data_IF_650352811311
#
_entry.id   IF_650352811311
#
_cell.length_a   1.000
_cell.length_b   1.000
_cell.length_c   1.000
_cell.angle_alpha   90.00
_cell.angle_beta   90.00
_cell.angle_gamma   90.00
#
_symmetry.space_group_name_H-M   'P 1'
#
loop_
_entity.id
_entity.type
_entity.pdbx_description
1 polymer ?
#
# COMPACT_ATOMS: atom_id res chain seq x y z
N UNK A 1 -5.70 39.29 20.85
CA UNK A 1 -5.07 38.40 19.27
C UNK A 1 -6.47 37.73 19.55
N UNK A 2 -7.87 37.67 18.73
CA UNK A 2 -8.59 36.68 19.07
C UNK A 2 -8.33 35.27 18.47
N UNK A 3 -8.01 34.14 18.86
CA UNK A 3 -7.63 33.14 17.26
C UNK A 3 -8.77 33.11 16.60
N UNK A 4 -8.37 32.67 15.41
CA UNK A 4 -9.47 32.40 14.62
C UNK A 4 -10.24 30.93 14.89
N UNK A 5 -11.58 31.03 15.30
CA UNK A 5 -12.27 29.75 15.16
C UNK A 5 -12.49 28.78 14.32
N UNK A 6 -11.83 28.71 13.26
CA UNK A 6 -11.61 27.57 12.84
C UNK A 6 -10.40 26.28 12.95
N UNK A 7 -10.56 25.60 12.01
CA UNK A 7 -10.12 24.59 12.62
C UNK A 7 -8.29 24.46 12.12
N UNK A 8 -7.63 24.23 13.25
CA UNK A 8 -5.99 23.84 12.94
C UNK A 8 -5.49 22.59 13.25
N UNK A 9 -4.81 22.13 12.08
CA UNK A 9 -4.29 20.68 12.67
C UNK A 9 -2.46 21.57 12.75
N UNK A 10 -1.63 21.20 13.64
CA UNK A 10 -0.53 21.97 13.62
C UNK A 10 0.70 21.18 12.86
N UNK A 11 1.50 22.17 11.61
CA UNK A 11 2.14 21.69 10.50
C UNK A 11 3.51 20.53 11.53
N UNK A 12 3.41 20.27 12.40
CA UNK A 12 4.00 19.62 12.83
C UNK A 12 3.62 18.15 12.71
N UNK A 13 2.72 17.97 12.62
CA UNK A 13 1.84 16.86 11.98
C UNK A 13 2.02 16.57 10.91
N UNK A 14 1.79 17.58 10.29
CA UNK A 14 2.22 17.69 8.70
C UNK A 14 3.52 16.64 7.86
N UNK A 15 4.21 17.59 8.80
CA UNK A 15 5.82 17.64 8.36
C UNK A 15 5.71 15.77 9.48
N UNK A 16 5.54 15.32 10.34
CA UNK A 16 5.56 14.10 10.30
C UNK A 16 5.27 12.91 9.15
N UNK A 17 3.78 13.66 8.57
CA UNK A 17 3.52 12.54 7.53
C UNK A 17 3.89 12.63 6.14
N UNK A 18 4.82 13.83 6.07
CA UNK A 18 5.03 13.91 4.42
C UNK A 18 6.66 13.11 4.85
N UNK A 19 6.95 13.07 5.77
CA UNK A 19 8.15 12.47 6.16
C UNK A 19 8.16 10.64 6.10
N UNK A 20 6.71 10.43 6.42
CA UNK A 20 6.67 8.61 6.33
C UNK A 20 6.33 8.80 4.54
N UNK A 21 5.62 9.60 4.19
CA UNK A 21 5.23 9.88 2.99
C UNK A 21 6.52 9.72 1.79
N UNK A 22 7.43 10.53 2.47
CA UNK A 22 8.92 10.57 1.81
C UNK A 22 9.38 9.40 2.08
N UNK A 23 9.69 8.88 2.61
CA UNK A 23 9.95 7.03 3.27
C UNK A 23 9.56 6.58 2.14
N UNK A 24 8.27 6.34 2.26
CA UNK A 24 7.30 5.45 1.16
C UNK A 24 8.44 5.56 -0.07
N UNK A 25 8.44 6.90 -0.79
CA UNK A 25 8.88 7.25 -2.25
C UNK A 25 9.99 6.40 -2.53
N UNK A 26 10.97 6.38 -1.51
CA UNK A 26 12.08 6.58 -1.56
C UNK A 26 12.55 4.64 -1.18
N UNK A 27 11.69 3.92 -0.52
CA UNK A 27 11.81 2.48 -0.49
C UNK A 27 11.28 1.91 -1.52
N UNK A 28 10.41 2.56 -1.86
CA UNK A 28 9.52 1.61 -3.56
C UNK A 28 10.08 2.03 -4.71
N UNK A 29 11.10 3.33 -4.72
CA UNK A 29 11.94 3.59 -6.22
C UNK A 29 12.87 2.89 -5.73
N UNK A 30 13.65 2.70 -4.90
CA UNK A 30 14.70 1.39 -4.58
C UNK A 30 13.78 0.32 -5.33
N UNK A 31 12.85 -0.44 -4.44
CA UNK A 31 12.92 -1.43 -5.21
C UNK A 31 11.79 -1.72 -6.13
N UNK A 32 11.20 -1.01 -6.99
CA UNK A 32 10.75 -0.92 -8.47
C UNK A 32 11.97 -1.45 -9.31
N UNK A 33 13.54 -0.84 -9.12
CA UNK A 33 14.73 -0.74 -9.28
C UNK A 33 15.62 -2.24 -9.39
N UNK A 34 14.92 -3.17 -8.29
CA UNK A 34 15.78 -4.04 -7.72
C UNK A 34 14.55 -5.10 -8.25
N UNK A 35 13.59 -5.27 -8.10
CA UNK A 35 12.40 -5.99 -8.41
C UNK A 35 13.05 -6.40 -10.19
N UNK A 36 13.16 -5.74 -10.78
CA UNK A 36 13.94 -6.26 -12.46
C UNK A 36 14.78 -6.90 -12.21
N UNK A 37 15.68 -7.33 -11.38
CA UNK A 37 17.03 -8.11 -11.22
C UNK A 37 16.72 -9.24 -10.58
N UNK A 38 15.47 -9.74 -10.19
CA UNK A 38 15.28 -10.37 -9.26
C UNK A 38 14.42 -11.85 -10.17
N UNK A 39 14.88 -12.91 -10.04
CA UNK A 39 14.86 -14.73 -10.45
C UNK A 39 13.67 -14.66 -10.22
N UNK A 40 12.55 -14.98 -11.13
CA UNK A 40 10.90 -15.32 -10.53
C UNK A 40 10.18 -14.97 -11.54
N UNK A 41 8.60 -14.86 -11.47
CA UNK A 41 7.44 -14.07 -12.22
C UNK A 41 7.65 -15.28 -13.30
N UNK A 42 6.45 -14.13 -13.84
CA UNK A 42 6.15 -14.57 -15.15
C UNK A 42 6.87 -14.57 -16.09
N UNK A 43 7.16 -15.07 -17.70
CA UNK A 43 7.87 -15.47 -18.72
C UNK A 43 6.99 -14.91 -19.72
N UNK A 44 7.10 -13.60 -20.22
CA UNK A 44 6.21 -12.75 -21.29
C UNK A 44 6.90 -12.53 -22.41
N UNK A 45 6.45 -12.86 -23.43
CA UNK A 45 6.68 -12.55 -24.81
C UNK A 45 7.39 -11.32 -24.97
N UNK A 46 8.72 -11.07 -25.40
CA UNK A 46 9.32 -9.77 -25.52
C UNK A 46 9.91 -9.39 -24.34
N UNK A 47 10.30 -10.07 -23.02
CA UNK A 47 10.42 -9.23 -22.25
C UNK A 47 11.44 -10.10 -21.74
N UNK A 48 12.97 -10.03 -21.63
CA UNK A 48 13.92 -10.62 -21.49
C UNK A 48 14.28 -11.33 -19.98
N UNK A 49 13.43 -10.31 -18.76
CA UNK A 49 13.47 -11.16 -17.27
C UNK A 49 12.07 -11.18 -17.09
N UNK A 50 12.00 -12.57 -15.72
CA UNK A 50 10.52 -12.68 -15.54
C UNK A 50 9.95 -11.46 -14.95
N UNK A 51 8.78 -10.87 -14.81
CA UNK A 51 8.01 -10.02 -14.21
C UNK A 51 7.21 -10.29 -13.42
N UNK A 52 7.49 -9.90 -11.99
CA UNK A 52 6.63 -10.06 -10.95
C UNK A 52 5.44 -9.09 -11.03
N UNK A 53 4.39 -9.25 -11.88
CA UNK A 53 3.53 -8.09 -12.14
C UNK A 53 2.98 -7.73 -11.38
N UNK A 54 2.57 -8.58 -10.24
CA UNK A 54 1.17 -8.47 -9.35
C UNK A 54 2.30 -7.50 -7.88
N UNK A 55 3.57 -7.96 -7.92
CA UNK A 55 4.62 -6.53 -6.95
C UNK A 55 4.82 -5.61 -7.47
N UNK A 56 5.28 -5.67 -9.00
CA UNK A 56 5.26 -3.98 -9.57
C UNK A 56 3.69 -3.23 -9.50
N UNK A 57 2.90 -3.53 -9.94
CA UNK A 57 2.04 -2.80 -10.44
C UNK A 57 1.76 -2.56 -8.75
N UNK A 58 1.56 -3.28 -7.43
CA UNK A 58 1.44 -3.17 -5.56
C UNK A 58 2.09 -1.62 -5.69
N UNK A 59 3.28 -1.68 -6.37
CA UNK A 59 4.52 -0.73 -5.92
C UNK A 59 4.58 0.58 -7.00
N UNK A 60 4.23 0.21 -7.99
CA UNK A 60 3.44 2.08 -8.83
C UNK A 60 2.18 2.27 -8.70
N UNK A 61 1.48 1.79 -7.84
CA UNK A 61 0.41 2.47 -6.93
C UNK A 61 0.72 2.97 -5.73
N UNK A 62 1.48 2.35 -4.93
CA UNK A 62 2.11 3.07 -3.91
C UNK A 62 3.43 4.25 -4.18
N UNK A 63 3.82 4.39 -5.16
CA UNK A 63 4.20 5.25 -5.15
C UNK A 63 3.49 6.31 -6.13
N UNK A 64 2.55 6.31 -7.02
CA UNK A 64 1.14 7.01 -7.41
C UNK A 64 0.54 7.83 -6.14
N UNK A 65 0.10 6.74 -5.08
CA UNK A 65 -0.68 7.22 -3.95
C UNK A 65 -0.29 8.44 -3.21
N UNK A 66 1.33 7.79 -2.84
CA UNK A 66 2.37 8.75 -2.20
C UNK A 66 2.45 9.78 -2.65
N UNK A 67 2.71 10.33 -3.85
CA UNK A 67 2.75 11.91 -4.47
C UNK A 67 1.29 12.30 -4.34
N UNK A 68 0.38 11.72 -4.62
CA UNK A 68 -1.55 12.20 -4.18
C UNK A 68 -1.04 12.73 -3.20
N UNK A 69 -1.03 11.89 -2.33
CA UNK A 69 -0.88 12.18 -0.59
C UNK A 69 0.22 13.38 -0.05
N UNK A 70 1.54 13.45 -0.99
CA UNK A 70 2.38 14.23 -0.96
C UNK A 70 1.58 15.74 -1.13
N UNK A 71 0.98 15.96 -1.99
CA UNK A 71 0.58 17.02 -3.05
C UNK A 71 -0.78 17.40 -1.98
N UNK A 72 -1.82 16.72 -1.31
CA UNK A 72 -2.82 16.97 -0.56
C UNK A 72 -2.42 17.42 1.16
N UNK A 73 -1.18 16.83 1.14
CA UNK A 73 -0.83 17.06 2.73
C UNK A 73 -0.50 19.24 1.80
N UNK A 74 0.66 18.98 1.59
CA UNK A 74 0.89 20.54 0.65
C UNK A 74 -0.59 21.18 0.31
N UNK A 75 -1.36 21.27 -0.08
CA UNK A 75 -2.38 21.53 -0.90
C UNK A 75 -3.56 22.07 1.14
N UNK A 76 -3.31 21.11 1.82
CA UNK A 76 -3.75 21.14 2.77
C UNK A 76 -3.23 22.52 3.84
N UNK A 77 -2.18 23.28 3.62
CA UNK A 77 -1.62 24.20 4.87
C UNK A 77 -2.24 25.74 4.20
N UNK A 78 -2.29 26.47 5.13
CA UNK A 78 -2.76 27.73 5.29
C UNK A 78 -1.49 28.73 4.84
N UNK A 79 -1.57 29.48 4.38
CA UNK A 79 -0.10 30.64 4.34
C UNK A 79 -0.01 31.73 5.76
N UNK A 80 -0.78 30.79 6.40
CA UNK A 80 -0.17 31.93 7.55
C UNK A 80 1.08 31.53 8.50
N UNK A 81 1.30 32.54 9.25
CA UNK A 81 2.65 32.96 10.07
C UNK A 81 3.61 31.62 10.34
N UNK A 82 2.00 30.31 10.37
CA UNK A 82 2.55 29.03 11.05
C UNK A 82 2.19 28.24 10.62
N UNK A 83 2.21 28.04 9.21
CA UNK A 83 1.75 27.45 8.20
C UNK A 83 0.53 26.20 8.56
N UNK A 84 -0.40 26.49 9.54
CA UNK A 84 -1.65 25.47 9.94
C UNK A 84 -2.00 24.90 8.83
N UNK A 85 -2.78 23.71 9.06
CA UNK A 85 -3.63 22.90 8.09
C UNK A 85 -4.98 23.24 8.39
N UNK A 86 -5.81 23.45 7.84
CA UNK A 86 -7.29 23.57 8.00
C UNK A 86 -8.20 23.02 6.81
N UNK A 87 -7.79 22.23 6.08
CA UNK A 87 -8.24 22.03 4.64
C UNK A 87 -8.73 20.36 5.22
N UNK A 88 -10.24 19.87 4.44
CA UNK A 88 -9.63 18.26 4.83
C UNK A 88 -9.36 17.32 3.96
N UNK A 89 -8.62 17.96 2.98
CA UNK A 89 -7.84 17.36 1.92
C UNK A 89 -5.99 16.72 2.86
N UNK A 90 -5.79 17.15 4.26
CA UNK A 90 -5.21 16.54 5.30
C UNK A 90 -5.42 15.44 5.50
N UNK A 91 -6.57 15.11 5.76
CA UNK A 91 -7.58 13.81 5.54
C UNK A 91 -7.37 12.98 4.44
N UNK A 92 -7.33 13.12 3.49
CA UNK A 92 -7.63 12.66 2.06
C UNK A 92 -6.04 12.23 2.23
N UNK A 93 -4.73 13.56 2.47
CA UNK A 93 -3.44 12.90 2.41
C UNK A 93 -3.02 11.61 3.33
N UNK A 94 -3.58 11.63 4.45
CA UNK A 94 -3.65 10.67 5.86
C UNK A 94 -4.11 9.31 5.05
N UNK A 95 -5.40 9.06 4.02
CA UNK A 95 -6.23 7.77 3.67
C UNK A 95 -5.05 6.99 2.20
N UNK A 96 -4.92 8.47 2.05
CA UNK A 96 -3.68 7.85 0.51
C UNK A 96 -2.73 7.27 0.87
N UNK A 97 -1.82 8.06 1.86
CA UNK A 97 -0.65 7.73 2.42
C UNK A 97 -0.50 6.27 3.25
N UNK A 98 -1.58 5.98 4.07
CA UNK A 98 -2.24 4.44 4.54
C UNK A 98 -2.23 3.45 3.41
N UNK A 99 -3.10 4.18 1.74
CA UNK A 99 -3.06 3.12 0.89
C UNK A 99 -1.86 2.71 0.50
N UNK A 100 -0.85 3.90 -0.09
CA UNK A 100 0.35 3.43 -0.50
C UNK A 100 1.32 2.74 -0.12
N UNK A 101 1.31 2.86 1.75
CA UNK A 101 2.10 1.76 2.42
C UNK A 101 1.50 0.34 2.69
N UNK A 102 -0.02 0.19 1.77
CA UNK A 102 -0.92 -1.15 2.26
C UNK A 102 0.25 -1.64 1.00
N UNK A 103 0.21 -1.02 -0.24
CA UNK A 103 0.33 -1.07 -1.68
C UNK A 103 1.96 -1.40 -1.45
N UNK A 104 2.96 -0.94 -1.19
CA UNK A 104 4.26 -1.07 -0.48
C UNK A 104 4.50 -2.39 -0.44
N UNK A 105 3.82 -2.39 0.82
CA UNK A 105 3.83 -3.71 2.08
C UNK A 105 3.66 -4.82 1.04
N UNK A 106 2.78 -4.78 0.19
CA UNK A 106 2.36 -5.76 -0.91
C UNK A 106 3.01 -5.88 -1.79
N UNK A 107 4.35 -5.27 -2.16
CA UNK A 107 5.37 -5.34 -3.08
C UNK A 107 6.44 -5.74 -2.82
N UNK A 108 6.90 -5.26 -1.57
CA UNK A 108 7.49 -6.14 -0.85
C UNK A 108 7.39 -7.36 -0.26
N UNK A 109 6.40 -7.79 0.45
CA UNK A 109 6.38 -8.98 0.63
C UNK A 109 6.24 -10.77 -0.11
N UNK A 110 5.05 -10.10 -0.83
CA UNK A 110 4.87 -10.46 -1.92
C UNK A 110 5.78 -11.83 -3.01
N UNK A 111 6.65 -11.05 -3.62
CA UNK A 111 7.93 -11.37 -4.42
C UNK A 111 8.65 -12.48 -3.62
N UNK A 112 8.92 -11.85 -2.04
CA UNK A 112 10.06 -12.51 -0.75
C UNK A 112 9.06 -13.77 -0.98
N UNK A 113 7.65 -13.48 -0.75
CA UNK A 113 7.35 -15.11 -0.56
C UNK A 113 7.44 -15.96 -1.41
N UNK A 114 7.53 -15.71 -2.66
CA UNK A 114 7.80 -16.56 -3.81
C UNK A 114 9.08 -17.46 -3.96
N UNK A 115 9.97 -16.08 -3.41
CA UNK A 115 11.70 -16.98 -3.47
C UNK A 115 11.99 -17.62 -2.43
N UNK A 116 11.32 -17.53 -1.44
CA UNK A 116 11.56 -18.49 -0.04
C UNK A 116 10.96 -20.08 -0.62
N UNK A 117 9.76 -19.61 -1.59
CA UNK A 117 9.19 -21.26 -2.33
C UNK A 117 10.15 -21.79 -3.33
N UNK A 118 11.11 -20.53 -3.97
CA UNK A 118 11.98 -21.37 -4.64
C UNK A 118 13.14 -21.86 -4.32
N UNK A 119 13.65 -20.96 -3.42
CA UNK A 119 14.70 -21.55 -2.00
C UNK A 119 14.59 -23.00 -1.50
N UNK A 120 13.58 -22.90 -1.20
CA UNK A 120 13.09 -24.90 -0.13
C UNK A 120 13.03 -25.63 -1.69
N UNK A 121 12.92 -25.09 -2.53
CA UNK A 121 12.63 -26.50 -3.39
C UNK A 121 14.24 -26.99 -4.32
N UNK A 122 15.19 -25.66 -4.07
CA UNK A 122 17.05 -25.50 -4.32
C UNK A 122 17.39 -26.72 -3.22
N UNK A 123 16.74 -26.18 -1.86
CA UNK A 123 17.68 -26.66 -0.70
C UNK A 123 16.73 -27.72 0.19
N UNK A 124 15.95 -28.84 -0.13
CA UNK A 124 15.35 -29.79 0.48
C UNK A 124 15.43 -29.77 1.80
N UNK A 125 17.08 -29.81 2.54
CA UNK A 125 17.35 -29.77 3.60
C UNK A 125 16.97 -29.23 4.37
N UNK A 126 16.52 -27.86 4.08
CA UNK A 126 16.35 -26.87 4.89
C UNK A 126 15.06 -26.36 4.76
N UNK A 127 14.41 -27.63 4.16
CA UNK A 127 12.74 -26.75 3.63
C UNK A 127 11.82 -26.46 5.29
N UNK A 128 12.32 -26.98 6.30
CA UNK A 128 11.75 -26.89 8.03
C UNK A 128 12.02 -25.36 8.35
N UNK A 129 13.23 -25.08 8.51
CA UNK A 129 13.93 -23.18 8.24
C UNK A 129 12.92 -22.01 7.61
N UNK A 130 12.94 -22.99 5.98
CA UNK A 130 12.59 -22.13 5.06
C UNK A 130 11.43 -21.48 5.74
N UNK A 131 10.27 -22.70 6.10
CA UNK A 131 8.66 -22.46 6.13
C UNK A 131 8.99 -21.93 7.02
N UNK A 132 9.41 -21.58 8.02
CA UNK A 132 9.28 -20.89 9.43
C UNK A 132 9.46 -19.41 9.00
N UNK A 133 10.73 -19.24 8.05
CA UNK A 133 11.03 -17.93 7.83
C UNK A 133 10.09 -17.01 7.00
N UNK A 134 9.38 -18.12 5.64
CA UNK A 134 8.29 -17.69 5.18
C UNK A 134 6.99 -16.98 5.93
N UNK A 135 7.11 -18.07 6.87
CA UNK A 135 5.48 -18.06 8.34
C UNK A 135 6.01 -16.84 8.71
N UNK A 136 7.06 -16.28 9.06
CA UNK A 136 7.22 -15.47 10.04
C UNK A 136 6.97 -14.01 9.25
N UNK A 137 7.36 -13.60 8.17
CA UNK A 137 7.61 -12.60 7.27
C UNK A 137 6.05 -12.18 6.99
N UNK A 138 5.36 -13.41 6.39
CA UNK A 138 3.52 -13.62 5.60
C UNK A 138 2.82 -12.85 6.96
N UNK A 139 3.23 -13.59 8.31
CA UNK A 139 2.82 -13.03 9.61
C UNK A 139 2.82 -11.51 9.92
N UNK A 140 4.18 -11.27 9.72
CA UNK A 140 4.79 -9.63 10.04
C UNK A 140 3.32 -8.66 8.70
N UNK A 141 3.95 -9.27 7.80
CA UNK A 141 3.41 -8.57 6.13
C UNK A 141 1.79 -8.50 6.59
N UNK A 142 1.23 -9.62 7.06
CA UNK A 142 -0.23 -8.91 7.08
C UNK A 142 -0.56 -8.57 8.23
N UNK A 143 -0.01 -8.53 9.41
CA UNK A 143 -0.17 -7.31 10.39
C UNK A 143 0.14 -5.92 9.55
N UNK A 144 0.67 -5.59 9.47
CA UNK A 144 1.70 -4.12 8.90
C UNK A 144 0.34 -4.04 7.41
N UNK A 145 -0.24 -4.90 6.73
CA UNK A 145 -0.99 -4.34 5.71
C UNK A 145 -2.20 -4.19 6.48
N UNK A 146 -2.61 -4.88 7.22
CA UNK A 146 -4.15 -5.16 7.71
C UNK A 146 -3.85 -3.84 8.83
N UNK A 147 -2.88 -3.20 9.56
CA UNK A 147 -3.37 -2.02 10.02
C UNK A 147 -3.31 -0.91 9.03
N UNK A 148 -2.41 -0.75 8.24
CA UNK A 148 -2.49 0.01 7.02
C UNK A 148 -3.61 0.27 6.01
N UNK A 149 -4.69 -0.62 5.94
CA UNK A 149 -5.83 -0.97 5.22
C UNK A 149 -6.69 -0.51 5.80
N UNK A 150 -6.90 -0.87 7.68
CA UNK A 150 -8.23 -0.90 8.18
C UNK A 150 -8.27 0.41 9.24
N UNK A 151 -7.04 0.15 10.04
CA UNK A 151 -6.68 0.51 11.59
C UNK A 151 -6.67 1.77 11.50
N UNK A 152 -5.30 2.43 10.60
CA UNK A 152 -4.90 3.75 10.27
C UNK A 152 -5.98 4.57 9.71
N UNK A 153 -6.55 4.21 8.52
CA UNK A 153 -7.86 4.68 7.90
C UNK A 153 -8.86 5.26 8.86
N UNK A 154 -9.38 4.10 9.29
CA UNK A 154 -10.31 4.31 10.47
C UNK A 154 -9.83 5.15 11.73
N UNK A 155 -8.50 4.91 12.14
CA UNK A 155 -8.49 5.76 13.24
C UNK A 155 -8.18 7.55 12.91
N UNK A 156 -7.65 8.19 11.59
CA UNK A 156 -7.82 9.20 10.75
C UNK A 156 -8.90 9.64 10.72
N UNK A 157 -9.75 9.02 10.70
CA UNK A 157 -11.37 9.25 10.00
C UNK A 157 -12.26 9.59 11.77
N UNK A 158 -11.76 8.87 12.60
CA UNK A 158 -12.08 8.48 13.15
C UNK A 158 -12.10 10.09 14.38
N UNK A 159 -11.03 10.48 14.20
CA UNK A 159 -9.76 11.58 14.61
C UNK A 159 -9.98 12.98 13.94
N UNK A 160 -10.75 13.17 12.75
CA UNK A 160 -10.82 14.08 11.90
C UNK A 160 -11.95 14.94 12.26
N UNK A 161 -10.75 16.52 12.81
CA UNK A 161 -12.03 17.43 13.19
C UNK A 161 -12.59 18.35 12.29
N UNK A 162 -13.13 18.05 10.93
CA UNK A 162 -14.12 18.23 10.30
C UNK A 162 -15.49 17.94 10.49
N UNK A 163 -16.17 19.04 9.81
CA UNK A 163 -17.73 18.50 9.96
C UNK A 163 -18.15 17.06 9.69
N UNK A 164 -19.45 16.60 10.36
CA UNK A 164 -19.93 14.99 10.22
C UNK A 164 -19.92 15.10 8.75
N UNK A 165 -20.82 15.96 7.87
CA UNK A 165 -20.70 16.15 6.76
C UNK A 165 -19.58 15.52 5.31
N UNK A 166 -18.50 16.36 6.15
CA UNK A 166 -17.06 16.00 4.86
C UNK A 166 -16.42 14.50 5.81
N UNK A 167 -16.79 14.35 6.81
CA UNK A 167 -16.41 13.34 7.26
C UNK A 167 -17.00 11.75 6.52
N UNK A 168 -18.17 12.00 6.95
CA UNK A 168 -19.42 10.49 6.10
C UNK A 168 -18.84 10.84 4.55
N UNK A 169 -18.40 12.22 4.14
CA UNK A 169 -18.16 12.12 2.25
C UNK A 169 -16.66 11.45 2.18
N UNK A 170 -16.23 11.65 3.53
CA UNK A 170 -14.24 10.88 3.16
C UNK A 170 -14.69 9.63 3.46
N UNK A 171 -15.36 8.94 4.37
CA UNK A 171 -15.64 7.62 4.76
C UNK A 171 -16.02 6.59 3.38
N UNK A 172 -16.92 7.56 2.27
CA UNK A 172 -17.38 6.95 1.24
C UNK A 172 -16.30 6.87 0.39
N UNK A 173 -15.69 7.92 0.20
CA UNK A 173 -14.64 8.01 -0.74
C UNK A 173 -13.47 7.21 -0.16
N UNK A 174 -13.04 6.89 1.18
CA UNK A 174 -11.99 5.82 1.10
C UNK A 174 -12.69 4.56 0.93
N UNK A 175 -13.83 4.04 1.08
CA UNK A 175 -14.26 3.07 1.03
C UNK A 175 -14.54 2.88 -0.96
N UNK A 176 -14.85 3.41 -1.78
CA UNK A 176 -15.01 3.45 -3.03
C UNK A 176 -13.55 3.29 -3.38
N UNK A 177 -12.42 4.01 -2.96
CA UNK A 177 -11.16 3.76 -3.42
C UNK A 177 -10.16 2.56 -2.88
N UNK A 178 -11.08 1.96 -1.73
CA UNK A 178 -10.82 0.85 -1.17
C UNK A 178 -11.47 -0.37 -2.08
N UNK A 179 -12.58 -0.25 -2.51
CA UNK A 179 -13.24 -1.90 -3.81
C UNK A 179 -12.14 -1.16 -4.93
N UNK A 180 -12.20 -0.10 -5.27
CA UNK A 180 -11.37 0.27 -6.90
C UNK A 180 -10.24 0.16 -6.95
N UNK A 181 -9.61 0.02 -5.91
CA UNK A 181 -8.19 -0.65 -5.04
C UNK A 181 -7.90 -2.45 -5.49
N UNK A 182 -8.76 -3.12 -4.49
CA UNK A 182 -8.86 -4.39 -4.84
C UNK A 182 -9.11 -4.92 -5.73
N UNK A 183 -10.44 -3.96 -6.82
CA UNK A 183 -10.49 -4.28 -8.29
C UNK A 183 -9.49 -4.40 -8.95
N UNK A 184 -8.56 -3.47 -8.87
CA UNK A 184 -7.63 -3.45 -9.82
C UNK A 184 -6.31 -4.42 -9.61
N UNK A 185 -6.32 -4.27 -8.38
CA UNK A 185 -5.28 -5.92 -7.85
C UNK A 185 -5.59 -7.36 -8.35
N UNK A 186 -7.20 -7.26 -8.17
CA UNK A 186 -7.56 -9.15 -8.42
C UNK A 186 -7.57 -8.80 -10.26
N UNK A 187 -8.03 -7.41 -10.78
CA UNK A 187 -7.70 -7.51 -12.62
C UNK A 187 -5.75 -8.17 -12.87
N UNK A 188 -4.98 -7.66 -11.67
CA UNK A 188 -3.66 -8.20 -11.96
C UNK A 188 -3.30 -9.51 -11.55
N UNK A 189 -4.17 -10.06 -10.38
CA UNK A 189 -4.24 -11.63 -10.30
C UNK A 189 -4.60 -12.21 -11.62
N UNK A 190 -6.01 -11.98 -12.10
CA UNK A 190 -6.26 -12.49 -12.97
C UNK A 190 -5.33 -12.93 -14.56
N UNK A 191 -4.65 -11.40 -14.08
CA UNK A 191 -3.75 -11.43 -15.56
C UNK A 191 -2.18 -12.44 -15.02
N UNK A 192 -1.96 -12.42 -14.34
CA UNK A 192 -1.00 -13.35 -13.81
C UNK A 192 -1.01 -14.55 -13.97
N UNK A 193 -2.19 -14.92 -13.56
CA UNK A 193 -3.06 -16.34 -13.22
C UNK A 193 -2.96 -17.04 -14.72
N UNK A 194 -3.34 -15.70 -15.45
CA UNK A 194 -3.79 -16.39 -16.87
C UNK A 194 -2.21 -17.24 -17.42
N UNK A 195 -1.03 -17.01 -17.12
CA UNK A 195 0.56 -17.27 -17.59
C UNK A 195 0.98 -18.53 -17.01
N UNK A 196 0.38 -18.87 -15.97
CA UNK A 196 0.72 -19.22 -15.01
C UNK A 196 0.03 -21.12 -15.23
N UNK A 197 0.69 -22.44 -14.45
CA UNK A 197 0.03 -23.86 -14.82
C UNK A 197 -1.04 -24.08 -13.95
N UNK A 198 -0.68 -23.68 -12.54
CA UNK A 198 -1.30 -23.94 -11.36
C UNK A 198 -2.50 -22.25 -11.01
N UNK A 199 -4.01 -22.59 -11.02
CA UNK A 199 -4.63 -21.36 -10.56
C UNK A 199 -4.17 -21.19 -9.12
N UNK A 200 -3.82 -19.86 -9.32
CA UNK A 200 -3.62 -18.70 -7.98
C UNK A 200 -4.62 -18.43 -6.87
N UNK A 201 -3.67 -18.96 -5.16
CA UNK A 201 -5.40 -18.69 -4.55
C UNK A 201 -6.22 -17.21 -4.82
N UNK A 202 -7.05 -17.09 -4.70
CA UNK A 202 -7.99 -16.29 -4.81
C UNK A 202 -8.14 -15.62 -6.02
N UNK A 203 -7.72 -16.26 -7.13
CA UNK A 203 -8.29 -16.05 -8.57
C UNK A 203 -9.89 -15.91 -8.99
N UNK A 204 -10.37 -16.95 -8.41
CA UNK A 204 -11.67 -17.32 -8.49
C UNK A 204 -13.10 -16.37 -7.93
N UNK A 205 -11.94 -15.28 -6.96
CA UNK A 205 -13.11 -14.66 -6.18
C UNK A 205 -12.39 -13.21 -5.49
N UNK A 206 -12.63 -12.10 -5.89
CA UNK A 206 -12.36 -10.64 -5.78
C UNK A 206 -12.46 -10.89 -4.31
N UNK A 207 -13.38 -11.38 -3.37
CA UNK A 207 -13.41 -10.67 -2.18
C UNK A 207 -12.27 -11.33 -1.60
N UNK A 208 -11.17 -12.42 -1.68
CA UNK A 208 -10.19 -12.29 -1.03
C UNK A 208 -8.70 -11.47 -1.35
N UNK A 209 -9.07 -10.25 -2.07
CA UNK A 209 -8.59 -9.21 -2.13
C UNK A 209 -8.78 -8.05 -0.37
N UNK A 210 -9.99 -8.09 0.14
CA UNK A 210 -10.27 -8.19 1.43
C UNK A 210 -9.11 -8.43 2.33
N UNK A 211 -8.98 -9.69 2.05
CA UNK A 211 -7.39 -10.43 3.13
C UNK A 211 -6.38 -10.59 1.74
N UNK A 212 -5.50 -9.64 1.40
CA UNK A 212 -4.91 -9.69 0.26
C UNK A 212 -3.48 -10.59 0.96
N UNK A 213 -3.59 -10.87 1.93
CA UNK A 213 -2.22 -11.39 2.41
C UNK A 213 -2.14 -12.91 2.37
N UNK A 214 -3.94 -13.48 2.42
CA UNK A 214 -4.03 -14.57 2.41
C UNK A 214 -3.79 -15.14 0.86
N UNK A 215 -3.45 -14.41 0.11
CA UNK A 215 -3.19 -14.61 -1.68
C UNK A 215 -1.47 -14.54 -1.95
N UNK A 216 -0.42 -14.31 -0.51
CA UNK A 216 1.08 -14.18 -0.89
C UNK A 216 1.19 -16.03 -0.60
#
# INVERSE_FOLDING_TARGET
>A
MTQPTGIRIAINVMRARLTIVGFIIAIVSFQISTLFNIDGGIALPGVNNGVHIRADMALFVALALSVISLICFIGSSTMDELGACDHWLFVVGDLLMYLALASAITGFFMPLTEQFSLIAMQAPMHKSQLAMFRLAIVTLGSIAWFAAVYLGPIVSLLRSPFSKKTNISLRFGYLALLVGLFWFNHQVLLFEASYLPKPLPGQGNYWYELLQPLTW
#
